data_IF_768004807604
#
_entry.id   IF_768004807604
#
_cell.length_a   1.000
_cell.length_b   1.000
_cell.length_c   1.000
_cell.angle_alpha   90.00
_cell.angle_beta   90.00
_cell.angle_gamma   90.00
#
_symmetry.space_group_name_H-M   'P 1'
#
loop_
_entity.id
_entity.type
_entity.pdbx_description
1 polymer ?
#
# COMPACT_ATOMS: atom_id res chain seq x y z
N UNK A 1 7.71 -9.65 0.99
CA UNK A 1 7.52 -9.17 -0.33
C UNK A 1 6.92 -7.81 -0.52
N UNK A 2 6.99 -7.12 -1.45
CA UNK A 2 5.72 -5.65 -1.24
C UNK A 2 6.01 -5.26 -2.66
N UNK A 3 4.33 -4.83 -2.50
CA UNK A 3 3.92 -4.41 -4.06
C UNK A 3 3.74 -2.92 -3.91
N UNK A 4 3.99 -2.09 -4.72
CA UNK A 4 3.79 -0.74 -5.18
C UNK A 4 2.69 -0.25 -6.24
N UNK A 5 1.54 -0.07 -5.55
CA UNK A 5 0.24 -0.10 -7.13
C UNK A 5 0.38 1.47 -7.47
N UNK A 6 0.50 1.83 -8.49
CA UNK A 6 0.10 2.83 -9.34
C UNK A 6 -1.10 3.23 -10.16
N UNK A 7 -1.65 3.90 -10.05
CA UNK A 7 -3.26 4.35 -10.53
C UNK A 7 -2.34 3.69 -12.33
N UNK A 8 -3.78 3.62 -12.82
CA UNK A 8 -3.89 2.91 -14.35
C UNK A 8 -3.97 4.22 -14.94
N UNK A 9 -4.70 5.30 -14.71
CA UNK A 9 -4.75 6.56 -14.63
C UNK A 9 -6.40 6.42 -15.58
N UNK A 10 -7.09 5.89 -14.75
CA UNK A 10 -8.53 5.35 -15.25
C UNK A 10 -9.55 6.30 -13.84
N UNK A 11 -8.22 6.72 -12.90
CA UNK A 11 -9.33 8.01 -12.15
C UNK A 11 -8.85 9.17 -12.09
N UNK A 12 -9.65 9.75 -11.13
CA UNK A 12 -9.31 11.48 -11.41
C UNK A 12 -7.72 11.88 -10.93
N UNK A 13 -7.04 11.19 -10.55
CA UNK A 13 -6.01 11.14 -10.04
C UNK A 13 -4.79 11.50 -11.44
N UNK A 14 -3.40 12.07 -11.26
CA UNK A 14 -2.99 12.16 -12.38
C UNK A 14 -2.00 10.93 -12.34
N UNK A 15 -2.26 10.40 -13.59
CA UNK A 15 -1.40 9.07 -14.29
C UNK A 15 -0.37 9.05 -13.58
N UNK A 16 0.14 7.64 -13.13
CA UNK A 16 1.25 7.34 -12.35
C UNK A 16 0.98 7.68 -10.75
N UNK A 17 0.30 8.18 -10.47
CA UNK A 17 -0.24 8.43 -9.21
C UNK A 17 0.51 6.95 -8.23
N UNK A 18 1.02 7.03 -7.04
CA UNK A 18 0.63 5.60 -5.70
C UNK A 18 0.04 5.85 -5.30
N UNK A 19 -0.97 4.75 -5.17
CA UNK A 19 -2.33 4.82 -5.08
C UNK A 19 -2.66 3.65 -3.59
N UNK A 20 -1.71 2.73 -3.48
CA UNK A 20 -2.04 1.56 -2.39
C UNK A 20 -0.34 0.77 -2.17
N UNK A 21 -0.04 0.53 -0.92
CA UNK A 21 1.03 -0.49 -0.86
C UNK A 21 0.71 -1.40 -0.26
N UNK A 22 0.83 -2.91 -0.91
CA UNK A 22 0.59 -3.95 -0.24
C UNK A 22 2.08 -4.22 0.48
N UNK A 23 2.25 -4.85 1.41
CA UNK A 23 3.41 -5.52 2.59
C UNK A 23 3.22 -7.09 2.48
N UNK A 24 3.57 -7.59 2.11
CA UNK A 24 3.30 -9.73 2.33
C UNK A 24 3.41 -10.56 1.41
N UNK A 25 2.88 -11.65 1.38
CA UNK A 25 2.52 -12.21 3.03
C UNK A 25 3.42 -12.30 3.71
N UNK A 26 3.94 -11.96 5.11
CA UNK A 26 4.51 -12.20 5.94
C UNK A 26 4.24 -12.27 7.66
N UNK A 27 5.22 -12.15 8.43
CA UNK A 27 4.55 -12.36 9.83
C UNK A 27 3.96 -11.04 10.31
N UNK A 28 2.55 -11.34 10.81
CA UNK A 28 2.27 -9.62 11.38
C UNK A 28 3.01 -9.07 12.41
N UNK A 29 3.93 -9.73 13.03
CA UNK A 29 4.56 -8.61 14.12
C UNK A 29 6.20 -8.24 13.53
N UNK A 30 6.37 -8.46 11.95
CA UNK A 30 6.92 -7.70 11.24
C UNK A 30 6.37 -6.62 10.39
N UNK A 31 5.60 -6.69 10.24
CA UNK A 31 4.55 -6.05 8.96
C UNK A 31 4.22 -4.61 9.88
N UNK A 32 3.36 -5.09 11.26
CA UNK A 32 2.94 -3.90 12.22
C UNK A 32 4.02 -3.09 12.72
N UNK A 33 4.83 -3.44 13.04
CA UNK A 33 5.97 -2.54 13.22
C UNK A 33 6.37 -1.06 11.90
N UNK A 34 5.48 -1.27 10.87
CA UNK A 34 5.47 -0.50 9.98
C UNK A 34 4.17 0.08 9.95
N UNK A 35 3.30 -0.52 9.98
CA UNK A 35 1.50 -0.26 9.97
C UNK A 35 0.66 0.00 10.60
N UNK A 36 1.12 -0.54 11.99
CA UNK A 36 0.14 -0.92 13.48
C UNK A 36 -0.14 1.01 13.50
N UNK A 37 -0.05 1.64 13.55
CA UNK A 37 -0.38 3.46 13.56
C UNK A 37 -1.41 3.89 12.38
N UNK A 38 -1.38 2.97 11.19
CA UNK A 38 -2.32 3.73 10.75
C UNK A 38 -3.81 3.49 10.66
N UNK A 39 -4.57 4.06 10.50
CA UNK A 39 -5.82 4.00 10.65
C UNK A 39 -6.54 2.76 9.86
N UNK A 40 -7.69 2.04 9.99
CA UNK A 40 -8.14 0.90 9.40
C UNK A 40 -8.97 1.81 8.24
N UNK A 41 -9.17 1.84 6.99
CA UNK A 41 -10.04 2.24 5.79
C UNK A 41 -11.40 2.16 6.49
#
# INVERSE_FOLDING_TARGET
SCALVTDAGLTELPPGSKTALGVGPWYSADINQFTSGLKLL
#
